data_IF_421538078517
#
_entry.id   IF_421538078517
#
_cell.length_a   1.000
_cell.length_b   1.000
_cell.length_c   1.000
_cell.angle_alpha   90.00
_cell.angle_beta   90.00
_cell.angle_gamma   90.00
#
_symmetry.space_group_name_H-M   'P 1'
#
loop_
_entity.id
_entity.type
_entity.pdbx_description
1 polymer ?
#
# COMPACT_ATOMS: atom_id res chain seq x y z
N UNK A 1 -1.65 -17.62 13.10
CA UNK A 1 -0.62 -17.90 12.09
C UNK A 1 0.05 -16.75 12.01
N UNK A 2 1.48 -16.76 12.00
CA UNK A 2 2.26 -15.92 11.06
C UNK A 2 1.59 -15.23 10.10
N UNK A 3 1.85 -14.10 9.33
CA UNK A 3 1.64 -13.02 8.50
C UNK A 3 2.63 -13.58 7.24
N UNK A 4 1.91 -13.92 6.19
CA UNK A 4 2.88 -14.31 5.37
C UNK A 4 2.01 -13.66 3.91
N UNK A 5 2.76 -12.86 3.35
CA UNK A 5 2.08 -11.60 2.42
C UNK A 5 2.38 -12.07 0.68
N UNK A 6 3.38 -13.69 1.07
CA UNK A 6 3.55 -14.08 -0.25
C UNK A 6 4.69 -13.39 -1.07
N UNK A 7 4.72 -13.39 -2.49
CA UNK A 7 5.65 -13.17 -3.04
C UNK A 7 5.46 -11.82 -3.16
N UNK A 8 4.53 -11.48 -2.82
CA UNK A 8 4.40 -9.56 -2.87
C UNK A 8 5.17 -8.57 -1.55
N UNK A 9 5.84 -7.32 -1.69
CA UNK A 9 5.76 -6.18 -0.84
C UNK A 9 4.91 -5.38 -0.36
N UNK A 10 4.21 -5.66 0.45
CA UNK A 10 2.75 -5.10 0.96
C UNK A 10 2.66 -3.39 1.23
N UNK A 11 4.03 -2.91 1.05
CA UNK A 11 4.25 -1.60 1.55
C UNK A 11 4.31 -0.79 0.70
N UNK A 12 4.02 0.76 1.33
CA UNK A 12 3.97 1.72 0.00
C UNK A 12 5.06 3.14 0.61
N UNK A 13 4.83 3.42 -1.01
CA UNK A 13 5.96 4.65 -0.52
C UNK A 13 4.95 6.21 -1.22
N UNK A 14 5.93 7.17 -0.70
CA UNK A 14 5.36 8.45 -0.91
C UNK A 14 6.21 9.26 -1.23
N UNK A 15 6.32 9.37 -2.65
CA UNK A 15 7.29 9.96 -3.56
C UNK A 15 7.16 10.99 -4.55
N UNK A 16 7.70 11.86 -4.82
CA UNK A 16 7.68 13.62 -5.49
C UNK A 16 7.88 12.64 -7.32
N UNK A 17 7.10 13.06 -8.42
CA UNK A 17 7.60 13.26 -9.43
C UNK A 17 7.00 11.71 -10.16
N UNK A 18 6.17 11.22 -9.88
CA UNK A 18 5.92 9.65 -10.48
C UNK A 18 5.11 10.07 -11.38
N UNK A 19 4.92 9.40 -12.13
CA UNK A 19 3.78 9.29 -13.75
C UNK A 19 4.25 10.62 -14.28
N UNK A 20 5.69 11.32 -14.43
CA UNK A 20 5.41 12.49 -14.99
C UNK A 20 5.55 13.99 -14.65
N UNK A 21 4.50 13.62 -13.31
CA UNK A 21 4.18 15.16 -12.17
C UNK A 21 5.48 15.65 -12.10
N UNK A 22 5.46 16.94 -11.72
CA UNK A 22 6.35 17.63 -11.26
C UNK A 22 7.22 16.99 -9.58
N UNK A 23 8.63 17.27 -9.86
CA UNK A 23 9.09 16.62 -8.57
C UNK A 23 8.81 16.83 -7.40
N UNK A 24 7.79 18.16 -6.96
CA UNK A 24 6.86 18.94 -5.65
C UNK A 24 5.90 18.50 -6.02
N UNK A 25 5.14 17.53 -6.49
CA UNK A 25 3.98 16.65 -6.42
C UNK A 25 4.21 15.19 -5.86
N UNK A 26 3.68 15.14 -4.57
CA UNK A 26 4.14 13.61 -4.25
C UNK A 26 3.01 12.94 -4.28
N UNK A 27 2.71 11.64 -4.21
CA UNK A 27 1.61 10.57 -4.57
C UNK A 27 2.16 9.55 -3.64
N UNK A 28 0.97 8.38 -3.64
CA UNK A 28 1.54 7.18 -2.83
C UNK A 28 1.39 6.63 -4.28
N UNK A 29 2.34 5.47 -4.00
CA UNK A 29 2.90 4.39 -4.85
C UNK A 29 2.80 2.72 -4.44
N UNK A 30 2.39 1.55 -4.57
CA UNK A 30 3.55 0.33 -4.08
C UNK A 30 4.55 0.47 -4.59
N UNK A 31 5.03 -0.53 -2.99
CA UNK A 31 6.54 -0.50 -3.69
C UNK A 31 6.40 -1.92 -4.60
N UNK A 32 5.72 -3.16 -4.11
CA UNK A 32 5.66 -3.76 -5.68
C UNK A 32 5.27 -3.75 -6.41
N UNK A 33 6.45 -4.14 -7.79
CA UNK A 33 6.52 -3.53 -8.81
C UNK A 33 5.09 -4.40 -9.73
N UNK A 34 4.64 -5.52 -9.24
CA UNK A 34 3.25 -6.23 -9.66
C UNK A 34 2.42 -5.17 -9.74
N UNK A 35 1.93 -4.96 -8.30
CA UNK A 35 0.58 -4.13 -8.07
C UNK A 35 1.06 -2.73 -8.52
N UNK A 36 1.88 -2.31 -8.83
CA UNK A 36 2.35 -1.08 -9.19
C UNK A 36 2.36 -0.96 -10.70
N UNK A 37 2.18 -2.32 -11.54
CA UNK A 37 1.57 -2.56 -12.86
C UNK A 37 0.38 -2.29 -13.30
N UNK A 38 -0.46 -3.17 -12.01
CA UNK A 38 -2.01 -2.86 -12.06
C UNK A 38 -2.76 -1.91 -11.45
N UNK A 39 -2.19 -1.04 -10.44
CA UNK A 39 -2.50 0.23 -10.02
C UNK A 39 -1.10 1.35 -10.31
N UNK A 40 -1.33 2.52 -10.85
CA UNK A 40 -0.21 3.34 -10.95
C UNK A 40 -0.74 4.44 -9.64
N UNK A 41 0.25 5.17 -9.68
CA UNK A 41 0.08 6.01 -8.18
C UNK A 41 -1.03 7.20 -8.22
N UNK A 42 -1.07 7.42 -7.05
CA UNK A 42 -2.34 7.87 -6.63
C UNK A 42 -2.24 9.03 -6.02
N UNK A 43 -3.05 9.85 -6.02
CA UNK A 43 -3.41 11.38 -4.84
C UNK A 43 -3.94 10.95 -3.74
N UNK A 44 -4.62 10.26 -3.50
CA UNK A 44 -5.47 8.88 -2.19
C UNK A 44 -4.69 7.98 -2.00
N UNK A 45 -4.23 7.58 -0.38
CA UNK A 45 -3.68 6.56 -0.33
C UNK A 45 -4.60 5.34 0.10
N UNK A 46 -5.82 6.04 -0.01
CA UNK A 46 -7.15 4.73 0.64
C UNK A 46 -6.92 3.72 -1.13
N UNK A 47 -6.67 4.40 -2.31
CA UNK A 47 -6.86 3.45 -3.55
C UNK A 47 -5.51 2.56 -3.86
N UNK A 48 -4.50 2.90 -2.77
CA UNK A 48 -3.21 2.04 -3.34
C UNK A 48 -3.42 1.23 -2.26
N UNK A 49 -4.18 1.26 -0.51
CA UNK A 49 -3.98 0.32 0.11
C UNK A 49 -4.96 -0.89 0.08
N UNK A 50 -6.13 -0.37 -1.23
CA UNK A 50 -7.13 -1.01 -1.90
C UNK A 50 -6.74 -2.12 -2.49
N UNK A 51 -6.18 -1.60 -3.76
CA UNK A 51 -5.34 -2.07 -4.24
C UNK A 51 -4.13 -3.20 -3.75
N UNK A 52 -3.39 -2.92 -2.80
CA UNK A 52 -2.16 -3.92 -2.11
C UNK A 52 -3.67 -5.13 -1.59
N UNK A 53 -4.21 -5.01 -0.66
CA UNK A 53 -5.52 -6.14 -0.16
C UNK A 53 -6.04 -6.91 -1.33
N UNK A 54 -6.42 -6.06 -2.17
CA UNK A 54 -7.03 -7.04 -3.61
C UNK A 54 -5.55 -7.83 -3.83
N UNK A 55 -4.65 -7.67 -4.72
CA UNK A 55 -3.52 -8.41 -5.17
C UNK A 55 -2.72 -9.22 -3.58
N UNK A 56 -2.96 -9.41 -2.67
CA UNK A 56 -2.88 -10.20 -1.54
C UNK A 56 -3.32 -11.47 -1.87
N UNK A 57 -5.00 -11.56 -2.30
CA UNK A 57 -5.84 -12.68 -3.01
C UNK A 57 -5.29 -13.05 -4.32
N UNK A 58 -4.97 -12.25 -5.28
CA UNK A 58 -5.11 -12.53 -6.61
C UNK A 58 -3.18 -13.02 -6.96
N UNK A 59 -2.24 -12.37 -6.57
CA UNK A 59 -1.30 -12.98 -7.35
C UNK A 59 -0.09 -12.89 -6.27
N UNK A 60 -0.30 -12.69 -5.28
CA UNK A 60 0.65 -12.68 -4.07
C UNK A 60 0.67 -14.51 -3.17
N UNK A 61 -0.18 -14.77 -3.41
CA UNK A 61 -0.59 -16.17 -2.71
C UNK A 61 -0.32 -15.47 -1.38
N UNK A 62 -0.77 -14.61 -0.30
CA UNK A 62 -0.91 -14.37 0.39
C UNK A 62 -1.93 -15.19 2.20
N UNK A 63 -1.33 -15.37 2.91
CA UNK A 63 -2.40 -16.27 3.84
C UNK A 63 -2.98 -15.53 4.65
N UNK A 64 -3.87 -15.75 5.10
CA UNK A 64 -5.61 -15.33 5.85
C UNK A 64 -5.22 -14.41 6.52
N UNK A 65 -3.98 -14.64 7.38
CA UNK A 65 -3.32 -13.66 8.04
C UNK A 65 -3.10 -12.40 8.23
N UNK A 66 -2.49 -12.61 6.53
CA UNK A 66 -1.69 -11.44 6.36
C UNK A 66 -3.19 -10.59 5.28
N UNK A 67 -3.87 -11.18 5.02
CA UNK A 67 -5.07 -10.79 4.45
C UNK A 67 -6.09 -9.94 5.84
N UNK A 68 -6.53 -10.55 6.50
CA UNK A 68 -7.09 -9.67 7.92
C UNK A 68 -6.10 -8.56 8.07
N UNK A 69 -4.82 -8.90 8.69
CA UNK A 69 -4.12 -7.71 8.68
C UNK A 69 -3.87 -6.05 7.80
N UNK A 70 -4.12 -6.90 6.56
CA UNK A 70 -4.45 -5.81 5.30
C UNK A 70 -5.55 -4.62 5.42
N UNK A 71 -6.52 -5.48 5.71
CA UNK A 71 -7.90 -4.77 6.13
C UNK A 71 -8.14 -3.45 7.53
N UNK A 72 -7.47 -5.01 8.02
CA UNK A 72 -7.51 -3.96 9.36
C UNK A 72 -6.41 -2.29 9.36
N UNK A 73 -5.16 -3.05 8.82
CA UNK A 73 -4.06 -1.56 8.38
C UNK A 73 -5.46 -0.66 7.26
N UNK A 74 -6.03 -0.89 6.79
CA UNK A 74 -7.19 0.24 5.65
C UNK A 74 -7.70 0.60 6.57
N UNK A 75 -9.09 -0.05 7.36
CA UNK A 75 -9.27 0.80 8.23
C UNK A 75 -8.97 1.95 9.00
N UNK A 76 -7.58 1.76 9.28
CA UNK A 76 -6.96 2.29 10.29
C UNK A 76 -6.09 3.88 9.64
N UNK A 77 -5.87 3.21 8.35
CA UNK A 77 -5.48 4.62 7.21
C UNK A 77 -6.83 5.35 6.77
N UNK A 78 -7.48 4.59 6.59
CA UNK A 78 -8.55 5.62 6.13
C UNK A 78 -9.23 6.23 7.10
N UNK A 79 -9.66 5.85 8.42
CA UNK A 79 -9.37 6.59 9.94
C UNK A 79 -8.58 8.00 10.11
N UNK A 80 -7.23 7.54 9.85
CA UNK A 80 -6.45 8.54 9.95
C UNK A 80 -6.65 9.61 9.07
N UNK A 81 -7.19 9.46 8.04
CA UNK A 81 -7.08 10.55 6.96
C UNK A 81 -6.15 12.03 6.58
N UNK A 82 -4.66 11.25 6.83
CA UNK A 82 -3.64 12.12 6.23
C UNK A 82 -3.68 11.47 5.00
N UNK A 83 -2.42 12.30 4.33
CA UNK A 83 -2.19 12.34 2.99
C UNK A 83 -0.57 12.76 2.33
N UNK A 84 0.39 12.30 3.80
CA UNK A 84 1.67 12.80 3.30
C UNK A 84 2.75 11.66 3.54
N UNK A 85 3.92 11.94 3.93
CA UNK A 85 4.65 10.93 4.34
C UNK A 85 4.20 10.17 5.88
N UNK A 86 3.37 10.45 6.36
CA UNK A 86 3.44 10.15 7.92
C UNK A 86 1.93 8.26 7.65
N UNK A 87 1.28 8.77 6.50
CA UNK A 87 1.14 7.95 5.65
C UNK A 87 1.09 6.72 5.25
N UNK A 88 2.21 6.79 4.66
CA UNK A 88 3.12 5.80 4.33
C UNK A 88 3.84 4.68 5.70
N UNK A 89 4.40 6.06 6.25
CA UNK A 89 5.23 5.07 7.80
C UNK A 89 4.10 4.25 8.24
N UNK A 90 2.78 4.54 8.61
CA UNK A 90 1.80 4.13 9.53
C UNK A 90 1.34 2.99 8.81
N UNK A 91 0.91 3.00 7.35
CA UNK A 91 0.44 1.77 6.44
C UNK A 91 1.73 0.65 6.83
N UNK A 92 2.78 1.31 6.64
CA UNK A 92 4.19 -0.13 6.50
C UNK A 92 4.15 -0.46 7.92
N UNK A 93 4.27 0.57 9.35
CA UNK A 93 4.46 -0.10 10.01
C UNK A 93 3.26 -0.74 11.27
N UNK A 94 2.11 -0.35 10.41
CA UNK A 94 0.97 -1.47 10.57
C UNK A 94 1.24 -2.79 10.22
N UNK A 95 2.01 -2.98 9.29
CA UNK A 95 2.26 -4.43 8.29
C UNK A 95 3.51 -4.92 8.54
N UNK A 96 4.10 -4.27 10.33
CA UNK A 96 5.27 -4.90 10.20
C UNK A 96 6.96 -4.91 9.83
N UNK A 97 6.32 -3.46 8.88
CA UNK A 97 7.97 -3.01 8.12
C UNK A 97 8.42 -1.78 8.37
#
# INVERSE_FOLDING_TARGET
AATDFGSCDPTIQFTGGLGGRPATEFTFQSNDPAIAANQQEALNPNIITNRICDELTNICDANQAAKDLCEDAQAQIQALGTRDASTAQAWNGLLGF
#
